data_IF_473267976704
#
_entry.id   IF_473267976704
#
_cell.length_a   1.000
_cell.length_b   1.000
_cell.length_c   1.000
_cell.angle_alpha   90.00
_cell.angle_beta   90.00
_cell.angle_gamma   90.00
#
_symmetry.space_group_name_H-M   'P 1'
#
loop_
_entity.id
_entity.type
_entity.pdbx_description
1 polymer ?
#
# COMPACT_ATOMS: atom_id res chain seq x y z
N UNK A 1 -14.49 -0.91 -21.91
CA UNK A 1 -14.01 -2.77 -21.71
C UNK A 1 -13.62 -2.50 -20.17
N UNK A 2 -14.07 -2.28 -19.13
CA UNK A 2 -13.75 -2.48 -17.96
C UNK A 2 -13.79 -3.20 -17.71
N UNK A 3 -12.48 -4.06 -17.07
CA UNK A 3 -11.59 -5.17 -16.72
C UNK A 3 -11.91 -4.80 -15.25
N UNK A 4 -13.14 -5.12 -14.60
CA UNK A 4 -13.00 -5.19 -12.92
C UNK A 4 -12.04 -6.25 -12.72
N UNK A 5 -10.85 -6.08 -12.40
CA UNK A 5 -9.79 -6.73 -11.29
C UNK A 5 -10.94 -7.51 -10.36
N UNK A 6 -11.18 -8.69 -9.89
CA UNK A 6 -12.03 -8.97 -9.11
C UNK A 6 -10.94 -8.78 -7.54
N UNK A 7 -11.08 -8.27 -6.44
CA UNK A 7 -10.37 -7.92 -5.35
C UNK A 7 -9.84 -8.89 -5.12
N UNK A 8 -9.74 -10.03 -5.15
CA UNK A 8 -9.34 -11.46 -3.88
C UNK A 8 -7.73 -12.08 -3.72
N UNK A 9 -7.11 -11.15 -5.19
CA UNK A 9 -6.04 -12.19 -5.60
C UNK A 9 -4.58 -11.42 -4.41
N UNK A 10 -5.29 -10.11 -3.70
CA UNK A 10 -4.02 -9.29 -3.14
C UNK A 10 -4.24 -9.04 -1.51
N UNK A 11 -4.93 -10.33 -1.00
CA UNK A 11 -5.84 -10.29 0.58
C UNK A 11 -4.01 -10.57 1.78
N UNK A 12 -3.04 -10.89 1.23
CA UNK A 12 -1.53 -11.73 1.76
C UNK A 12 -0.66 -11.22 1.08
N UNK A 13 0.61 -10.41 1.92
CA UNK A 13 1.85 -9.86 1.19
C UNK A 13 2.08 -11.15 1.01
N UNK A 14 2.11 -12.36 0.96
CA UNK A 14 2.57 -13.70 0.76
C UNK A 14 2.06 -13.95 -0.56
N UNK A 15 1.08 -14.08 -1.20
CA UNK A 15 0.87 -13.69 -2.60
C UNK A 15 0.92 -12.67 -3.56
N UNK A 16 2.06 -11.42 -3.45
CA UNK A 16 2.29 -10.54 -4.00
C UNK A 16 3.54 -10.93 -4.24
N UNK A 17 3.89 -11.04 -5.94
CA UNK A 17 4.84 -11.29 -6.96
C UNK A 17 6.62 -10.79 -5.98
N UNK A 18 7.40 -11.48 -6.05
CA UNK A 18 9.10 -10.71 -5.77
C UNK A 18 8.97 -9.29 -6.60
N UNK A 19 8.86 -9.66 -7.88
CA UNK A 19 8.65 -8.87 -8.70
C UNK A 19 8.21 -7.21 -8.08
N UNK A 20 6.53 -6.99 -7.92
CA UNK A 20 5.72 -6.00 -7.19
C UNK A 20 6.77 -5.68 -5.94
N UNK A 21 6.73 -6.57 -4.98
CA UNK A 21 7.82 -6.56 -3.72
C UNK A 21 8.89 -5.51 -3.78
N UNK A 22 9.91 -5.90 -4.52
CA UNK A 22 11.04 -5.35 -5.12
C UNK A 22 10.32 -4.01 -5.67
N UNK A 23 10.04 -3.81 -6.41
CA UNK A 23 8.97 -2.59 -7.35
C UNK A 23 8.82 -1.19 -5.90
N UNK A 24 7.64 -2.12 -5.09
CA UNK A 24 7.64 -1.05 -4.05
C UNK A 24 8.74 -0.84 -2.85
N UNK A 25 9.87 -1.38 -2.70
CA UNK A 25 10.41 -1.60 -1.87
C UNK A 25 11.50 -0.35 -2.85
N UNK A 26 11.69 0.08 -3.89
CA UNK A 26 12.81 0.72 -4.32
C UNK A 26 11.84 1.96 -4.81
N UNK A 27 10.90 1.69 -4.99
CA UNK A 27 9.75 3.16 -5.06
C UNK A 27 9.78 3.99 -3.43
N UNK A 28 10.13 3.18 -2.43
CA UNK A 28 10.07 3.53 -0.78
C UNK A 28 11.63 4.65 -0.66
N UNK A 29 12.62 3.65 -1.14
CA UNK A 29 13.92 3.97 -1.05
C UNK A 29 14.44 5.10 -2.16
N UNK A 30 13.94 5.08 -2.94
CA UNK A 30 13.96 6.57 -4.15
C UNK A 30 14.08 8.04 -3.98
N UNK A 31 13.11 7.94 -2.20
CA UNK A 31 12.52 9.52 -1.88
C UNK A 31 12.04 10.61 -2.47
N UNK A 32 11.65 10.44 -3.28
CA UNK A 32 11.33 10.78 -4.47
C UNK A 32 10.27 11.72 -4.58
N UNK A 33 9.48 12.19 -3.25
CA UNK A 33 8.12 12.18 -3.79
C UNK A 33 7.16 11.66 -3.90
N UNK A 34 7.28 10.50 -4.68
CA UNK A 34 6.66 9.56 -5.90
C UNK A 34 5.37 9.07 -4.85
N UNK A 35 4.38 9.62 -5.55
CA UNK A 35 3.04 8.71 -5.32
C UNK A 35 2.87 7.32 -5.06
N UNK A 36 3.54 6.80 -3.94
CA UNK A 36 3.89 5.03 -4.18
C UNK A 36 2.26 4.46 -4.25
N UNK A 37 1.17 5.49 -3.84
CA UNK A 37 -0.11 5.04 -3.67
C UNK A 37 -1.02 4.57 -4.75
N UNK A 38 -0.83 4.88 -6.10
CA UNK A 38 -1.01 3.90 -7.43
C UNK A 38 -0.22 1.99 -7.08
N UNK A 39 0.65 2.27 -6.63
CA UNK A 39 1.02 0.76 -6.36
C UNK A 39 0.55 -0.27 -4.78
N UNK A 40 0.38 0.88 -4.19
CA UNK A 40 -0.15 0.10 -2.71
C UNK A 40 -1.36 0.35 -2.42
N UNK A 41 -2.02 1.00 -3.23
CA UNK A 41 -4.04 1.10 -3.78
C UNK A 41 -4.33 1.60 -4.57
N UNK A 42 -5.50 1.69 -3.81
CA UNK A 42 -6.36 2.17 -5.52
C UNK A 42 -7.65 3.40 -4.72
N UNK A 43 -8.49 4.02 -5.76
CA UNK A 43 -9.04 5.09 -5.81
C UNK A 43 -10.67 4.59 -6.03
N UNK A 44 -11.11 4.46 -4.81
CA UNK A 44 -12.49 3.99 -4.77
C UNK A 44 -13.44 5.11 -5.69
N UNK A 45 -14.90 4.83 -5.99
CA UNK A 45 -15.61 5.18 -6.58
C UNK A 45 -16.22 6.57 -6.04
N UNK A 46 -15.76 7.16 -5.21
CA UNK A 46 -16.02 8.51 -4.65
C UNK A 46 -14.72 9.15 -4.49
N UNK A 47 -13.61 8.64 -5.20
CA UNK A 47 -12.17 9.14 -5.22
C UNK A 47 -11.65 9.23 -3.49
N UNK A 48 -11.78 8.45 -2.76
CA UNK A 48 -11.68 7.80 -1.53
C UNK A 48 -10.27 6.94 -1.98
N UNK A 49 -9.01 6.88 -1.24
CA UNK A 49 -7.62 6.40 -1.26
C UNK A 49 -8.08 5.20 -0.57
N UNK A 50 -7.77 4.08 -1.29
CA UNK A 50 -7.84 2.42 0.00
C UNK A 50 -6.83 1.82 -0.26
N UNK A 51 -5.70 1.29 0.93
CA UNK A 51 -4.55 0.93 0.63
C UNK A 51 -4.89 -0.72 0.92
N UNK A 52 -4.19 -1.67 -0.30
CA UNK A 52 -4.62 -2.51 -0.68
C UNK A 52 -4.04 -3.90 1.13
N UNK A 53 -4.93 -4.71 1.06
CA UNK A 53 -4.67 -5.84 2.28
C UNK A 53 -3.00 -5.68 2.44
N UNK A 54 -2.61 -6.42 1.66
CA UNK A 54 -1.35 -6.69 1.59
C UNK A 54 0.05 -6.44 1.95
N UNK A 55 -0.71 -4.09 1.79
CA UNK A 55 0.37 -3.60 2.30
C UNK A 55 0.03 -2.79 3.12
N UNK A 56 -1.32 -2.98 4.37
CA UNK A 56 -1.64 -2.39 5.31
C UNK A 56 -0.66 -2.78 6.53
N UNK A 57 -0.02 -1.70 6.67
CA UNK A 57 0.49 -1.91 8.25
C UNK A 57 0.15 -1.71 9.15
N UNK A 58 0.33 -1.78 10.51
CA UNK A 58 0.23 -1.54 11.59
C UNK A 58 -0.54 -0.17 11.92
N UNK A 59 0.27 1.11 11.49
CA UNK A 59 0.29 2.34 11.18
C UNK A 59 -1.12 2.63 10.52
N UNK A 60 -1.04 2.13 9.33
CA UNK A 60 -2.68 2.36 8.66
C UNK A 60 -3.84 1.37 9.35
N UNK A 61 -3.64 0.89 9.80
CA UNK A 61 -4.67 0.28 10.34
C UNK A 61 -5.68 0.80 11.57
N UNK A 62 -4.68 2.01 11.90
CA UNK A 62 -5.20 2.57 13.57
C UNK A 62 -5.36 4.09 12.72
N UNK A 63 -5.75 4.26 11.33
CA UNK A 63 -6.13 5.65 10.69
C UNK A 63 -7.31 5.48 10.24
N UNK A 64 -7.98 6.36 10.56
CA UNK A 64 -9.60 6.56 10.44
C UNK A 64 -9.34 6.18 8.78
N UNK A 65 -11.02 5.30 8.27
CA UNK A 65 -11.31 5.44 7.20
C UNK A 65 -11.72 6.27 6.04
N UNK A 66 -11.40 6.32 5.01
CA UNK A 66 -11.78 7.52 4.32
C UNK A 66 -13.20 7.88 4.50
N UNK A 67 -13.75 9.25 4.58
CA UNK A 67 -15.23 9.25 4.83
C UNK A 67 -15.52 10.26 3.67
N UNK A 68 -16.76 11.14 4.30
CA UNK A 68 -16.81 12.46 3.56
C UNK A 68 -16.38 13.76 4.53
N UNK A 69 -16.03 13.44 6.02
CA UNK A 69 -15.87 14.54 6.64
C UNK A 69 -13.53 14.03 6.28
N UNK A 70 -13.23 12.82 6.39
CA UNK A 70 -11.87 12.79 6.22
C UNK A 70 -11.63 12.24 4.56
N UNK A 71 -11.90 12.81 3.71
CA UNK A 71 -11.40 11.33 2.34
C UNK A 71 -9.87 11.50 1.80
N UNK A 72 -9.15 12.22 2.60
CA UNK A 72 -7.94 11.82 2.46
C UNK A 72 -6.82 11.02 3.87
N UNK A 73 -7.75 10.37 4.15
CA UNK A 73 -7.06 10.08 5.78
C UNK A 73 -5.85 8.79 5.88
N UNK A 74 -6.50 7.93 4.56
CA UNK A 74 -5.52 6.93 4.29
C UNK A 74 -4.67 7.44 3.76
N UNK A 75 -4.99 8.44 2.30
CA UNK A 75 -3.61 8.88 1.34
C UNK A 75 -2.16 9.46 2.17
N UNK A 76 -3.06 10.42 3.14
CA UNK A 76 -1.72 11.44 3.64
C UNK A 76 -0.84 10.44 4.46
N UNK A 77 -1.73 9.42 5.31
CA UNK A 77 -1.28 8.75 6.02
C UNK A 77 -0.12 7.63 5.42
N UNK A 78 -0.29 7.18 4.13
CA UNK A 78 0.48 6.26 3.23
C UNK A 78 1.64 7.11 2.46
N UNK A 79 1.95 8.63 2.67
CA UNK A 79 3.08 9.41 2.56
C UNK A 79 3.79 9.64 3.39
N UNK A 80 3.47 9.09 4.57
CA UNK A 80 4.85 9.39 5.63
C UNK A 80 5.60 8.76 5.95
N UNK A 81 6.58 9.28 6.67
CA UNK A 81 8.09 8.16 7.01
C UNK A 81 7.67 7.04 7.87
N UNK A 82 6.91 7.44 9.10
CA UNK A 82 6.11 6.12 9.67
C UNK A 82 5.95 5.21 9.18
N UNK A 83 4.66 5.01 7.78
CA UNK A 83 4.32 4.16 7.04
C UNK A 83 5.34 3.49 6.13
N UNK A 84 5.83 4.34 5.59
CA UNK A 84 7.11 3.61 4.55
C UNK A 84 8.17 2.94 5.38
N UNK A 85 8.15 3.54 6.67
CA UNK A 85 9.52 2.24 7.46
C UNK A 85 8.86 1.38 7.70
N UNK A 86 7.30 1.09 8.02
CA UNK A 86 6.72 0.07 8.45
C UNK A 86 6.13 -1.11 7.54
N UNK A 87 5.79 -0.40 6.37
CA UNK A 87 6.02 -0.83 4.81
C UNK A 87 6.99 -1.45 4.38
N UNK A 88 8.98 -1.01 4.60
CA UNK A 88 9.81 -1.32 4.02
C UNK A 88 9.96 -2.63 4.70
N UNK A 89 10.05 -2.63 5.99
CA UNK A 89 10.17 -3.54 7.43
C UNK A 89 9.67 -4.61 7.12
N UNK A 90 8.09 -4.70 6.79
CA UNK A 90 7.62 -5.66 5.91
C UNK A 90 7.90 -6.56 4.83
N UNK A 91 7.42 -5.21 4.08
CA UNK A 91 8.48 -5.95 2.49
C UNK A 91 9.84 -7.08 3.27
N UNK A 92 11.02 -6.43 3.40
CA UNK A 92 12.09 -6.96 3.86
C UNK A 92 11.99 -8.26 4.21
N UNK A 93 10.92 -8.62 6.02
CA UNK A 93 10.93 -9.55 6.04
C UNK A 93 10.54 -10.41 5.25
N UNK A 94 9.08 -10.33 4.06
CA UNK A 94 8.72 -11.32 3.82
C UNK A 94 9.68 -11.81 2.22
N UNK A 95 10.99 -10.73 1.54
CA UNK A 95 11.38 -10.84 0.95
C UNK A 95 12.80 -11.97 1.61
N UNK A 96 12.79 -11.90 2.70
CA UNK A 96 14.01 -13.21 3.36
C UNK A 96 13.56 -14.05 3.52
N UNK A 97 12.38 -14.34 3.85
CA UNK A 97 11.24 -15.51 3.94
C UNK A 97 11.31 -16.73 2.63
N UNK A 98 11.64 -16.24 1.48
CA UNK A 98 11.42 -16.43 0.39
C UNK A 98 12.96 -17.00 -0.43
N UNK A 99 14.12 -16.42 1.24
CA UNK A 99 15.31 -17.33 0.49
C UNK A 99 15.42 -18.48 0.86
#
# INVERSE_FOLDING_TARGET
MNTHIENDDYDDIKTVTTKTLTHVLNSLDENNGGRISHLIGWYGHVSRFHIYNCFDTESSSRIREPSRAWPYSKLKHSSTIKYHKQLAEMIREELKSRK
#
